data_IF_843493281686
#
_entry.id   IF_843493281686
#
_cell.length_a   1.000
_cell.length_b   1.000
_cell.length_c   1.000
_cell.angle_alpha   90.00
_cell.angle_beta   90.00
_cell.angle_gamma   90.00
#
_symmetry.space_group_name_H-M   'P 1'
#
loop_
_entity.id
_entity.type
_entity.pdbx_description
1 polymer ?
#
# COMPACT_ATOMS: atom_id res chain seq x y z
N UNK A 1 21.13 34.16 -55.31
CA UNK A 1 21.73 32.74 -54.41
C UNK A 1 21.37 33.23 -52.86
N UNK A 2 20.89 32.69 -52.14
CA UNK A 2 21.23 31.05 -51.82
C UNK A 2 19.82 30.43 -51.30
N UNK A 3 19.62 29.48 -51.41
CA UNK A 3 18.59 28.84 -50.94
C UNK A 3 19.21 27.80 -50.05
N UNK A 4 18.02 27.79 -48.76
CA UNK A 4 18.13 26.56 -48.17
C UNK A 4 17.00 26.58 -47.44
N UNK A 5 15.60 25.49 -47.58
CA UNK A 5 14.50 24.65 -47.22
C UNK A 5 15.42 24.06 -45.91
N UNK A 6 15.39 24.18 -44.65
CA UNK A 6 15.47 23.14 -43.65
C UNK A 6 14.48 23.01 -42.89
N UNK A 7 13.55 22.73 -43.13
CA UNK A 7 12.55 21.89 -42.29
C UNK A 7 12.27 20.38 -43.19
N UNK A 8 12.58 19.38 -42.62
CA UNK A 8 12.30 17.96 -42.13
C UNK A 8 13.56 17.11 -41.99
N UNK A 9 13.74 16.56 -40.63
CA UNK A 9 14.07 15.56 -40.35
C UNK A 9 14.77 15.28 -38.83
N UNK A 10 13.16 15.64 -37.90
CA UNK A 10 14.07 15.15 -36.93
C UNK A 10 12.88 14.61 -35.93
N UNK A 11 11.77 13.77 -36.24
CA UNK A 11 11.00 13.31 -35.52
C UNK A 11 11.05 11.72 -36.00
N UNK A 12 11.51 10.59 -35.94
CA UNK A 12 11.50 8.93 -36.22
C UNK A 12 12.93 8.24 -35.44
N UNK A 13 13.24 8.88 -34.54
CA UNK A 13 14.37 7.78 -33.78
C UNK A 13 14.64 7.57 -32.42
N UNK A 14 13.16 7.57 -31.76
CA UNK A 14 13.75 7.65 -30.07
C UNK A 14 12.29 6.22 -29.92
N UNK A 15 11.57 5.24 -30.51
CA UNK A 15 11.05 4.28 -30.59
C UNK A 15 11.56 2.82 -29.93
N UNK A 16 12.71 2.57 -30.27
CA UNK A 16 13.36 1.42 -30.78
C UNK A 16 14.43 0.50 -29.63
N UNK A 17 14.14 1.13 -28.42
CA UNK A 17 15.20 0.77 -27.36
C UNK A 17 14.58 -0.22 -26.36
N UNK A 18 13.50 -0.68 -26.03
CA UNK A 18 12.70 -0.81 -25.05
C UNK A 18 12.04 -2.92 -25.16
N UNK A 19 12.89 -3.57 -26.14
CA UNK A 19 12.78 -4.34 -26.23
C UNK A 19 13.42 -5.60 -26.05
N UNK A 20 14.15 -5.22 -25.16
CA UNK A 20 14.88 -6.68 -24.41
C UNK A 20 15.15 -7.24 -23.12
N UNK A 21 14.00 -7.53 -22.56
CA UNK A 21 14.23 -8.17 -20.94
C UNK A 21 13.42 -9.52 -21.16
N UNK A 22 13.22 -10.63 -21.91
CA UNK A 22 12.55 -11.57 -21.39
C UNK A 22 12.82 -12.06 -20.59
N UNK A 23 12.21 -12.16 -19.29
CA UNK A 23 12.09 -13.18 -18.59
C UNK A 23 10.97 -13.90 -18.89
N UNK A 24 11.47 -15.77 -19.17
CA UNK A 24 10.45 -17.13 -18.86
C UNK A 24 10.23 -17.19 -17.34
N UNK A 25 8.59 -16.70 -16.82
CA UNK A 25 8.11 -17.67 -16.27
C UNK A 25 7.58 -18.67 -16.76
N UNK A 26 7.52 -19.84 -15.50
CA UNK A 26 7.11 -20.98 -16.09
C UNK A 26 5.19 -20.56 -16.33
N UNK A 27 4.93 -20.91 -17.25
CA UNK A 27 3.06 -20.40 -16.79
C UNK A 27 2.97 -21.99 -16.34
N UNK A 28 2.80 -21.88 -14.97
CA UNK A 28 1.67 -22.92 -14.29
C UNK A 28 0.33 -22.42 -14.80
N UNK A 29 -0.54 -23.80 -15.41
CA UNK A 29 -1.83 -23.21 -15.65
C UNK A 29 -2.99 -22.82 -14.65
N UNK A 30 -2.97 -21.61 -14.75
CA UNK A 30 -4.20 -21.45 -14.09
C UNK A 30 -4.67 -19.73 -14.59
N UNK A 31 -5.76 -20.27 -15.13
CA UNK A 31 -6.70 -18.29 -15.83
C UNK A 31 -5.94 -17.11 -15.76
N UNK A 32 -5.34 -16.79 -17.14
CA UNK A 32 -5.10 -15.40 -17.03
C UNK A 32 -6.63 -14.52 -17.04
N UNK A 33 -7.04 -14.43 -15.83
CA UNK A 33 -7.71 -13.21 -15.65
C UNK A 33 -6.92 -13.05 -14.34
N UNK A 34 -7.22 -11.00 -14.83
CA UNK A 34 -6.50 -10.38 -13.71
C UNK A 34 -8.20 -10.09 -13.01
N UNK A 35 -7.55 -10.71 -11.81
CA UNK A 35 -8.96 -11.37 -10.44
C UNK A 35 -8.73 -9.58 -10.34
N UNK A 36 -10.00 -9.01 -11.36
CA UNK A 36 -10.43 -7.27 -10.25
C UNK A 36 -10.09 -7.34 -8.81
N UNK A 37 -8.90 -7.20 -8.36
CA UNK A 37 -8.67 -6.88 -6.66
C UNK A 37 -9.74 -6.36 -5.86
N UNK A 38 -10.08 -6.52 -5.18
CA UNK A 38 -10.85 -5.99 -4.69
C UNK A 38 -10.63 -5.06 -4.14
N UNK A 39 -11.21 -3.53 -4.15
CA UNK A 39 -10.70 -1.83 -4.14
C UNK A 39 -9.85 -1.62 -2.72
N UNK A 40 -10.85 -2.36 -1.81
CA UNK A 40 -10.60 -2.00 0.19
C UNK A 40 -9.44 -3.62 0.13
N UNK A 41 -9.10 -3.81 -0.66
CA UNK A 41 -7.90 -4.66 -0.25
C UNK A 41 -7.13 -4.18 -0.73
N UNK A 42 -7.04 -3.69 -2.24
CA UNK A 42 -5.57 -3.11 -2.67
C UNK A 42 -5.84 -1.61 -1.57
N UNK A 43 -6.46 -1.20 -0.98
CA UNK A 43 -6.32 -0.35 -0.33
C UNK A 43 -5.63 -0.66 1.30
N UNK A 44 -6.11 -1.31 1.73
CA UNK A 44 -5.53 -2.12 2.82
C UNK A 44 -3.68 -2.39 2.71
N UNK A 45 -3.22 -2.87 1.74
CA UNK A 45 -2.08 -3.15 0.94
C UNK A 45 -1.52 -2.06 0.64
N UNK A 46 -2.20 -0.65 0.46
CA UNK A 46 -1.58 0.34 0.31
C UNK A 46 -0.95 0.71 1.98
N UNK A 47 -1.98 0.47 2.53
CA UNK A 47 -2.32 1.12 3.91
C UNK A 47 -0.85 0.32 4.76
N UNK A 48 -0.50 -0.95 4.37
CA UNK A 48 0.23 -1.42 5.20
C UNK A 48 1.26 -1.32 4.73
N UNK A 49 1.98 -0.66 3.19
CA UNK A 49 2.87 -0.99 2.46
C UNK A 49 3.23 0.57 3.77
N UNK A 50 2.65 1.45 3.69
CA UNK A 50 2.90 2.87 4.25
C UNK A 50 3.20 2.76 5.79
N UNK A 51 2.23 1.80 6.83
CA UNK A 51 2.45 1.85 7.77
C UNK A 51 3.29 1.00 8.66
N UNK A 52 3.44 -0.42 8.27
CA UNK A 52 4.48 -0.94 8.46
C UNK A 52 6.02 -1.17 7.71
N UNK A 53 5.86 -0.70 6.70
CA UNK A 53 7.45 -0.81 6.05
C UNK A 53 7.83 0.69 6.12
N UNK A 54 6.92 1.63 4.90
CA UNK A 54 8.04 2.79 4.66
C UNK A 54 8.13 3.88 5.41
N UNK A 55 6.89 3.54 7.18
CA UNK A 55 7.21 4.96 7.71
C UNK A 55 6.61 4.61 8.94
N UNK A 56 7.22 3.58 9.29
CA UNK A 56 6.68 2.86 11.22
C UNK A 56 7.74 4.22 11.50
N UNK A 57 8.54 4.19 11.69
CA UNK A 57 9.81 5.19 12.34
C UNK A 57 9.00 6.56 12.55
N UNK A 58 8.35 7.14 11.87
CA UNK A 58 7.71 8.56 11.70
C UNK A 58 6.32 8.31 12.36
N UNK A 59 5.87 7.60 12.13
CA UNK A 59 4.61 7.23 13.11
C UNK A 59 5.04 6.70 14.91
N UNK A 60 5.94 5.98 15.20
CA UNK A 60 6.21 5.86 16.16
C UNK A 60 6.80 7.32 16.90
N UNK A 61 7.62 8.17 16.16
CA UNK A 61 8.06 9.38 16.61
C UNK A 61 6.65 10.44 16.44
N UNK A 62 5.44 10.22 15.74
CA UNK A 62 4.05 10.65 16.34
C UNK A 62 3.33 10.13 17.39
N UNK A 63 4.50 9.43 18.09
CA UNK A 63 3.31 9.25 19.95
C UNK A 63 2.26 7.95 19.61
N UNK A 64 2.27 7.23 18.55
CA UNK A 64 1.70 6.07 18.83
C UNK A 64 2.04 4.79 17.67
N UNK A 65 1.64 3.63 17.14
CA UNK A 65 1.55 2.52 16.54
C UNK A 65 0.21 2.12 15.81
N UNK A 66 0.58 1.33 14.65
CA UNK A 66 -0.23 0.93 14.39
C UNK A 66 -0.46 -0.61 14.81
N UNK A 67 -1.35 -1.34 15.77
CA UNK A 67 -1.58 -2.57 15.88
C UNK A 67 -1.88 -3.78 14.74
N UNK A 68 -3.53 -3.01 14.12
CA UNK A 68 -3.59 -3.97 12.99
C UNK A 68 -4.05 -2.86 11.85
N UNK A 69 -4.35 -3.62 10.95
CA UNK A 69 -5.06 -3.03 9.64
C UNK A 69 -6.53 -4.19 9.39
N UNK A 70 -7.34 -3.92 8.58
CA UNK A 70 -8.32 -5.36 7.83
C UNK A 70 -9.27 -4.41 7.00
N UNK A 71 -9.27 -5.33 5.99
CA UNK A 71 -10.75 -5.04 5.74
C UNK A 71 -12.20 -5.28 6.29
N UNK A 72 -13.26 -4.50 6.12
CA UNK A 72 -14.39 -4.29 6.85
C UNK A 72 -15.20 -4.49 5.93
N UNK A 73 -17.12 -4.55 5.86
CA UNK A 73 -18.18 -4.32 5.30
C UNK A 73 -17.40 -3.48 4.02
N UNK A 74 -17.37 -1.88 4.31
CA UNK A 74 -17.41 -1.00 3.10
C UNK A 74 -15.98 -0.11 3.45
N UNK A 75 -15.09 -0.62 4.41
CA UNK A 75 -13.93 0.38 4.49
C UNK A 75 -12.56 -0.91 5.08
N UNK A 76 -11.12 -0.28 5.12
CA UNK A 76 -10.17 -0.59 5.92
C UNK A 76 -10.04 0.17 6.84
N UNK A 77 -10.09 -1.16 8.13
CA UNK A 77 -10.04 -0.21 9.52
C UNK A 77 -8.18 -0.39 10.12
N UNK A 78 -8.15 0.71 10.48
CA UNK A 78 -6.73 0.82 10.77
C UNK A 78 -6.83 1.19 12.53
N UNK A 79 -6.24 0.19 12.86
CA UNK A 79 -5.82 -0.39 14.77
C UNK A 79 -4.95 0.83 15.14
N UNK A 80 -5.20 1.68 15.83
CA UNK A 80 -3.88 2.28 16.72
C UNK A 80 -3.94 2.44 18.51
N UNK A 81 -2.88 2.32 18.86
CA UNK A 81 -2.86 2.38 20.27
C UNK A 81 -1.17 3.59 20.42
N UNK A 82 -1.07 4.32 21.60
CA UNK A 82 -2.89 4.86 22.06
C UNK A 82 -3.48 5.59 20.94
N UNK A 83 -5.29 5.36 20.99
CA UNK A 83 -5.81 6.78 20.33
C UNK A 83 -6.81 7.84 20.61
N UNK A 84 -6.23 8.84 19.61
CA UNK A 84 -6.31 10.12 19.85
C UNK A 84 -7.32 10.57 18.72
N UNK A 85 -7.52 11.36 18.89
CA UNK A 85 -7.96 12.54 17.51
C UNK A 85 -7.08 13.10 16.53
N UNK A 86 -5.80 13.38 17.37
CA UNK A 86 -4.68 13.84 16.84
C UNK A 86 -4.23 12.85 15.75
N UNK A 87 -3.41 11.25 16.75
CA UNK A 87 -3.11 10.26 16.08
C UNK A 87 -4.30 9.60 15.08
N UNK A 88 -5.29 9.75 14.90
CA UNK A 88 -6.28 9.31 13.43
C UNK A 88 -6.00 10.47 12.54
N UNK A 89 -6.22 11.59 13.02
CA UNK A 89 -6.01 12.88 12.28
C UNK A 89 -5.10 12.56 11.25
N UNK A 90 -3.67 12.34 11.92
CA UNK A 90 -1.75 12.43 11.05
C UNK A 90 -2.69 10.52 9.85
N UNK A 91 -3.50 9.88 9.84
CA UNK A 91 -3.86 8.81 9.16
C UNK A 91 -4.41 9.53 8.34
N UNK A 92 -6.08 10.51 8.40
CA UNK A 92 -6.94 10.46 7.75
C UNK A 92 -5.94 11.73 6.83
N UNK A 93 -5.59 12.26 7.25
CA UNK A 93 -4.48 13.73 5.97
C UNK A 93 -4.03 12.46 4.86
N UNK A 94 -3.42 11.18 5.18
CA UNK A 94 -2.51 10.27 4.38
C UNK A 94 -4.01 9.71 3.74
N UNK A 95 -4.68 8.51 4.14
CA UNK A 95 -5.72 8.17 2.97
C UNK A 95 -7.02 8.53 3.19
N UNK A 96 -7.41 9.73 3.64
CA UNK A 96 -8.58 10.16 3.47
C UNK A 96 -9.34 9.56 4.53
N UNK A 97 -10.63 9.97 4.23
CA UNK A 97 -12.00 9.34 5.46
C UNK A 97 -13.30 8.60 4.78
N UNK A 98 -12.73 8.26 3.49
CA UNK A 98 -13.91 7.89 2.55
C UNK A 98 -14.61 6.63 2.82
N UNK A 99 -12.98 5.75 2.98
CA UNK A 99 -13.07 4.11 2.97
C UNK A 99 -12.43 3.92 4.08
N UNK A 100 -11.98 4.72 5.17
CA UNK A 100 -10.91 4.24 5.99
C UNK A 100 -11.57 4.95 7.31
N UNK A 101 -11.09 4.16 8.49
CA UNK A 101 -11.40 4.53 9.49
C UNK A 101 -10.49 3.73 10.50
N UNK A 102 -10.00 4.63 11.28
CA UNK A 102 -9.30 4.56 12.21
C UNK A 102 -10.01 4.45 13.92
N UNK A 103 -9.46 3.20 14.68
CA UNK A 103 -10.16 3.11 15.82
C UNK A 103 -9.10 2.76 16.90
N UNK A 104 -9.57 2.15 18.22
CA UNK A 104 -8.38 2.34 19.36
C UNK A 104 -8.63 0.69 19.17
N UNK A 105 -7.01 0.07 19.23
CA UNK A 105 -6.87 -1.12 19.57
C UNK A 105 -5.57 -1.08 20.82
N UNK A 106 -5.56 -2.57 21.28
CA UNK A 106 -4.62 -2.50 22.23
C UNK A 106 -3.34 -3.95 21.80
N UNK A 107 -2.39 -4.31 21.51
CA UNK A 107 -1.40 -4.93 21.54
C UNK A 107 -2.13 -6.57 22.23
N UNK A 108 -2.28 -7.52 21.02
CA UNK A 108 -2.64 -9.17 21.45
C UNK A 108 -1.15 -9.65 22.55
N UNK A 109 -2.41 -9.86 23.78
CA UNK A 109 -1.19 -10.26 24.64
C UNK A 109 -1.56 -12.10 24.97
N UNK A 110 -0.24 -12.93 24.63
CA UNK A 110 -0.20 -14.20 24.57
C UNK A 110 -0.32 -14.56 25.99
N UNK A 111 -2.07 -15.12 26.01
CA UNK A 111 -2.35 -16.44 27.01
C UNK A 111 -1.58 -16.83 27.33
N UNK A 112 -0.91 -17.31 28.71
CA UNK A 112 -0.14 -17.92 29.26
C UNK A 112 -1.21 -19.27 30.03
N UNK A 113 -1.28 -20.49 29.47
CA UNK A 113 -2.11 -21.21 30.12
C UNK A 113 -1.54 -21.37 31.06
N UNK A 114 -1.55 -20.88 32.49
CA UNK A 114 -0.75 -21.18 33.79
C UNK A 114 -1.97 -22.60 34.69
N UNK A 115 -2.24 -23.54 34.69
CA UNK A 115 -3.18 -24.07 35.01
C UNK A 115 -3.59 -25.96 35.10
N UNK A 116 -1.98 -26.03 35.03
CA UNK A 116 -1.90 -27.68 35.47
C UNK A 116 -0.76 -27.99 36.82
N UNK A 117 -1.18 -27.92 38.26
CA UNK A 117 -0.16 -27.93 39.02
C UNK A 117 -0.57 -29.72 38.69
N UNK A 118 0.11 -30.88 38.65
CA UNK A 118 0.06 -32.00 39.29
C UNK A 118 0.80 -31.87 40.44
#
# INVERSE_FOLDING_TARGET
MTKTKLFKGFILGLCLSMLFTGAAFARTGGGTGEKETDPLLKKQAEIDQYVFIDHTEDIKKAGFEVVYTGVADTFVEIGINPYSNENANYLYKIFGKDIVKVVESEEATLYTATGEKN
#
